data_IF_680998376737
#
_entry.id   IF_680998376737
#
_cell.length_a   1.000
_cell.length_b   1.000
_cell.length_c   1.000
_cell.angle_alpha   90.00
_cell.angle_beta   90.00
_cell.angle_gamma   90.00
#
_symmetry.space_group_name_H-M   'P 1'
#
loop_
_entity.id
_entity.type
_entity.pdbx_description
1 polymer ?
#
# COMPACT_ATOMS: atom_id res chain seq x y z
N UNK A 1 32.66 -9.20 -109.62
CA UNK A 1 31.75 -10.60 -109.83
C UNK A 1 30.51 -10.11 -108.72
N UNK A 2 29.33 -9.93 -109.55
CA UNK A 2 28.25 -9.13 -109.37
C UNK A 2 27.36 -10.72 -108.22
N UNK A 3 26.63 -10.36 -107.33
CA UNK A 3 25.39 -10.71 -106.99
C UNK A 3 24.95 -10.01 -105.36
N UNK A 4 23.91 -8.92 -104.98
CA UNK A 4 22.96 -8.64 -105.30
C UNK A 4 21.56 -9.63 -104.62
N UNK A 5 20.65 -9.25 -103.80
CA UNK A 5 19.89 -9.46 -103.20
C UNK A 5 19.32 -9.98 -101.86
N UNK A 6 18.00 -9.65 -101.22
CA UNK A 6 16.80 -9.16 -101.42
C UNK A 6 16.19 -9.42 -100.18
N UNK A 7 15.03 -8.19 -99.50
CA UNK A 7 13.93 -8.65 -98.92
C UNK A 7 14.29 -8.02 -97.22
N UNK A 8 13.14 -7.01 -97.18
CA UNK A 8 13.20 -6.86 -95.44
C UNK A 8 11.36 -7.03 -95.68
N UNK A 9 10.51 -7.47 -94.01
CA UNK A 9 9.85 -6.54 -93.10
C UNK A 9 9.79 -6.69 -92.15
N UNK A 10 9.42 -5.44 -91.50
CA UNK A 10 8.68 -5.08 -90.75
C UNK A 10 8.45 -6.07 -89.02
N UNK A 11 8.89 -5.64 -87.89
CA UNK A 11 8.08 -5.77 -86.64
C UNK A 11 7.26 -4.48 -86.22
N UNK A 12 5.74 -5.36 -86.62
CA UNK A 12 4.85 -4.76 -85.65
C UNK A 12 4.45 -5.05 -84.06
N UNK A 13 4.21 -4.59 -82.53
CA UNK A 13 3.47 -5.19 -81.73
C UNK A 13 4.09 -6.06 -80.72
N UNK A 14 4.26 -6.13 -79.70
CA UNK A 14 3.88 -6.58 -78.89
C UNK A 14 3.70 -6.12 -77.03
N UNK A 15 2.91 -6.28 -76.44
CA UNK A 15 2.10 -4.53 -75.22
C UNK A 15 2.85 -5.12 -73.92
N UNK A 16 3.38 -3.46 -73.84
CA UNK A 16 3.63 -3.77 -72.25
C UNK A 16 3.41 -2.47 -71.68
N UNK A 17 1.87 -3.15 -71.39
CA UNK A 17 1.54 -2.10 -70.72
C UNK A 17 1.44 -2.47 -68.97
N UNK A 18 2.47 -1.67 -68.20
CA UNK A 18 2.20 -1.23 -66.85
C UNK A 18 1.65 -2.42 -65.88
N UNK A 19 2.18 -3.00 -65.06
CA UNK A 19 2.60 -3.39 -63.78
C UNK A 19 3.62 -3.14 -63.00
N UNK A 20 4.05 -1.78 -62.78
CA UNK A 20 4.69 -1.15 -61.92
C UNK A 20 3.86 -0.72 -60.50
N UNK A 21 4.32 -0.66 -59.45
CA UNK A 21 3.34 -0.53 -58.12
C UNK A 21 2.35 -1.55 -58.16
N UNK A 22 2.07 -2.05 -57.18
CA UNK A 22 1.34 -2.87 -55.93
C UNK A 22 2.13 -4.08 -55.09
N UNK A 23 3.42 -4.16 -55.28
CA UNK A 23 3.68 -5.29 -54.52
C UNK A 23 4.97 -5.00 -53.50
N UNK A 24 5.10 -3.81 -53.04
CA UNK A 24 5.94 -3.12 -52.08
C UNK A 24 5.09 -2.46 -50.89
N UNK A 25 3.64 -2.19 -50.54
CA UNK A 25 3.19 -1.78 -49.50
C UNK A 25 2.76 -2.88 -48.64
N UNK A 26 2.79 -4.51 -48.94
CA UNK A 26 2.36 -5.08 -48.28
C UNK A 26 3.67 -6.15 -47.52
N UNK A 27 4.43 -5.81 -47.79
CA UNK A 27 5.87 -6.14 -47.05
C UNK A 27 6.06 -5.35 -45.65
N UNK A 28 5.85 -4.44 -45.43
CA UNK A 28 6.00 -2.91 -45.01
C UNK A 28 5.04 -3.46 -43.71
N UNK A 29 3.59 -4.06 -43.72
CA UNK A 29 2.92 -4.86 -42.80
C UNK A 29 4.31 -5.84 -41.77
N UNK A 30 5.70 -5.48 -41.77
CA UNK A 30 6.17 -5.79 -40.42
C UNK A 30 5.16 -6.06 -39.21
N UNK A 31 4.36 -6.86 -39.23
CA UNK A 31 3.36 -7.07 -37.74
C UNK A 31 3.99 -6.36 -36.58
N UNK A 32 3.27 -4.76 -36.30
CA UNK A 32 3.44 -3.81 -35.86
C UNK A 32 2.84 -4.69 -35.30
N UNK A 33 3.10 -4.59 -33.65
CA UNK A 33 2.69 -5.54 -32.47
C UNK A 33 1.84 -4.35 -31.73
N UNK A 34 0.63 -5.06 -31.49
CA UNK A 34 -0.46 -4.77 -30.62
C UNK A 34 0.05 -3.33 -29.52
N UNK A 35 1.22 -3.84 -28.93
CA UNK A 35 2.02 -3.10 -27.89
C UNK A 35 2.44 -1.59 -28.90
N UNK A 36 3.06 -1.99 -29.87
CA UNK A 36 3.35 -0.71 -30.79
C UNK A 36 2.72 0.11 -31.43
N UNK A 37 1.24 -0.63 -31.69
CA UNK A 37 0.04 0.62 -31.75
C UNK A 37 -0.48 1.41 -30.95
N UNK A 38 -0.43 0.42 -30.02
CA UNK A 38 -1.51 0.54 -28.33
C UNK A 38 -0.50 2.14 -27.95
N UNK A 39 0.58 2.08 -28.19
CA UNK A 39 1.67 3.21 -27.75
C UNK A 39 2.08 3.92 -28.33
N UNK A 40 1.88 4.23 -29.52
CA UNK A 40 1.59 5.08 -30.34
C UNK A 40 0.43 6.22 -30.46
N UNK A 41 -0.94 5.41 -30.04
CA UNK A 41 -2.33 6.17 -29.57
C UNK A 41 -2.07 6.72 -28.42
N UNK A 42 -1.55 5.61 -27.48
CA UNK A 42 -1.21 6.35 -25.60
C UNK A 42 0.25 7.74 -25.75
N UNK A 43 0.40 7.87 -26.87
CA UNK A 43 1.11 9.15 -26.83
C UNK A 43 1.12 10.39 -26.99
N UNK A 44 -0.49 9.99 -27.97
CA UNK A 44 -0.97 11.31 -28.47
C UNK A 44 -2.11 11.69 -27.60
N UNK A 45 -2.66 10.60 -26.67
CA UNK A 45 -3.60 10.87 -25.86
C UNK A 45 -3.15 11.99 -24.35
N UNK A 46 -1.59 11.07 -23.91
CA UNK A 46 -0.73 11.65 -23.18
C UNK A 46 -0.10 13.39 -23.45
N UNK A 47 -0.14 13.73 -24.57
CA UNK A 47 0.35 14.75 -25.11
C UNK A 47 -1.37 15.49 -24.66
N UNK A 48 -1.95 15.32 -25.12
CA UNK A 48 -3.38 15.78 -25.35
C UNK A 48 -3.45 16.61 -23.84
N UNK A 49 -3.14 15.56 -22.82
CA UNK A 49 -3.41 15.12 -21.17
C UNK A 49 -2.81 16.54 -20.77
N UNK A 50 -1.44 16.54 -21.19
CA UNK A 50 -0.25 17.21 -20.53
C UNK A 50 -1.14 18.79 -21.35
N UNK A 51 -1.08 19.17 -22.50
CA UNK A 51 -1.81 20.54 -22.77
C UNK A 51 -2.74 21.11 -21.96
N UNK A 52 -3.76 20.26 -21.29
CA UNK A 52 -4.50 20.40 -20.68
C UNK A 52 -4.14 20.52 -19.04
N UNK A 53 -3.26 19.91 -18.94
CA UNK A 53 -2.78 20.43 -17.55
C UNK A 53 -1.65 21.48 -17.60
N UNK A 54 -1.07 21.87 -18.57
CA UNK A 54 -0.28 23.29 -18.92
C UNK A 54 -1.04 24.28 -18.81
N UNK A 55 -1.76 23.93 -19.05
CA UNK A 55 -2.91 25.29 -19.26
C UNK A 55 -3.77 25.87 -18.22
N UNK A 56 -3.88 27.35 -18.02
CA UNK A 56 -3.73 28.33 -17.09
C UNK A 56 -5.48 27.33 -15.93
N UNK A 57 -5.24 27.62 -14.46
CA UNK A 57 -5.91 27.22 -14.22
C UNK A 57 -7.66 27.48 -14.40
N UNK A 58 -8.60 28.54 -14.78
CA UNK A 58 -9.48 28.92 -15.37
C UNK A 58 -9.67 28.31 -16.54
N UNK A 59 -8.91 27.44 -17.30
CA UNK A 59 -9.41 26.66 -18.60
C UNK A 59 -9.34 25.02 -18.14
N UNK A 60 -8.82 24.97 -17.02
CA UNK A 60 -9.11 23.53 -16.65
C UNK A 60 -10.65 22.36 -17.06
N UNK A 61 -10.77 21.45 -17.57
CA UNK A 61 -11.61 20.97 -17.79
C UNK A 61 -11.67 19.76 -17.29
N UNK A 62 -12.07 19.37 -16.52
CA UNK A 62 -11.37 17.92 -15.06
C UNK A 62 -12.33 16.95 -15.97
N UNK A 63 -13.15 17.17 -16.55
CA UNK A 63 -14.78 15.93 -17.46
C UNK A 63 -13.59 15.57 -18.58
N UNK A 64 -12.54 16.31 -19.23
CA UNK A 64 -12.13 15.79 -20.37
C UNK A 64 -10.79 15.31 -19.78
N UNK A 65 -10.11 15.92 -18.97
CA UNK A 65 -9.32 15.29 -18.68
C UNK A 65 -9.12 13.88 -17.98
N UNK A 66 -10.37 13.70 -16.57
CA UNK A 66 -10.97 12.15 -16.66
C UNK A 66 -11.47 11.34 -17.63
N UNK A 67 -11.59 11.67 -18.51
CA UNK A 67 -12.16 10.73 -20.17
C UNK A 67 -10.92 10.83 -20.75
N UNK A 68 -9.42 11.46 -21.05
CA UNK A 68 -8.78 11.53 -21.72
C UNK A 68 -7.77 9.99 -20.60
N UNK A 69 -7.74 10.38 -19.03
CA UNK A 69 -7.47 9.00 -18.33
C UNK A 69 -7.51 8.02 -18.39
N UNK A 70 -8.96 8.12 -18.84
CA UNK A 70 -10.01 6.55 -19.00
C UNK A 70 -9.49 5.83 -20.28
N UNK A 71 -9.92 6.83 -21.32
CA UNK A 71 -8.74 6.38 -22.87
C UNK A 71 -7.16 5.72 -22.38
N UNK A 72 -6.54 6.71 -21.33
CA UNK A 72 -5.44 6.09 -21.70
C UNK A 72 -5.18 4.68 -20.74
N UNK A 73 -6.30 4.73 -19.52
CA UNK A 73 -6.43 3.52 -18.68
C UNK A 73 -6.62 2.12 -19.24
N UNK A 74 -7.77 2.23 -20.62
CA UNK A 74 -8.38 1.27 -21.60
C UNK A 74 -6.75 1.06 -22.55
N UNK A 75 -6.08 1.49 -23.45
CA UNK A 75 -5.46 1.56 -24.27
C UNK A 75 -4.30 0.59 -23.55
N UNK A 76 -3.70 1.57 -21.92
CA UNK A 76 -2.54 1.06 -21.17
C UNK A 76 -3.06 -1.15 -20.74
N UNK A 77 -4.37 -0.87 -21.17
CA UNK A 77 -4.49 -2.80 -21.21
C UNK A 77 -3.63 -3.60 -22.44
N UNK A 78 -3.55 -2.67 -23.59
CA UNK A 78 -2.99 -3.40 -24.66
C UNK A 78 -1.48 -3.50 -24.76
N UNK A 79 -0.69 -3.31 -23.46
CA UNK A 79 0.38 -2.92 -23.63
C UNK A 79 1.22 -3.84 -22.50
N UNK A 80 2.03 -5.01 -23.16
CA UNK A 80 3.00 -6.09 -22.63
C UNK A 80 3.74 -5.57 -21.41
N UNK A 81 2.94 -6.33 -20.27
CA UNK A 81 3.89 -5.79 -19.02
C UNK A 81 5.02 -5.55 -18.85
N UNK A 82 6.02 -7.11 -19.77
CA UNK A 82 7.21 -6.77 -19.90
C UNK A 82 8.14 -5.46 -20.81
N UNK A 83 7.31 -4.85 -21.67
CA UNK A 83 7.66 -3.83 -22.40
C UNK A 83 8.38 -2.96 -22.32
N UNK A 84 8.91 -2.21 -22.90
CA UNK A 84 9.46 -0.67 -22.52
C UNK A 84 8.73 0.21 -22.99
N UNK A 85 7.63 -0.14 -24.21
CA UNK A 85 6.56 0.84 -23.80
C UNK A 85 5.50 0.94 -22.62
N UNK A 86 5.74 -0.19 -21.98
CA UNK A 86 4.31 -0.37 -20.47
C UNK A 86 5.31 0.44 -19.23
N UNK A 87 6.70 0.43 -19.48
CA UNK A 87 7.48 1.42 -18.70
C UNK A 87 7.30 2.85 -19.14
N UNK A 88 7.71 3.13 -20.08
CA UNK A 88 7.31 4.82 -20.60
C UNK A 88 5.90 5.23 -19.94
N UNK A 89 4.95 4.17 -20.31
CA UNK A 89 3.70 4.27 -19.71
C UNK A 89 3.52 4.70 -17.86
N UNK A 90 4.06 3.81 -17.12
CA UNK A 90 4.25 4.00 -16.31
C UNK A 90 4.85 4.99 -15.27
N UNK A 91 6.06 5.19 -16.10
CA UNK A 91 6.97 6.50 -15.90
C UNK A 91 6.23 7.89 -15.70
N UNK A 92 5.50 7.61 -16.79
CA UNK A 92 5.02 8.65 -17.30
C UNK A 92 3.87 9.23 -15.99
N UNK A 93 2.99 8.32 -15.94
CA UNK A 93 2.01 8.36 -15.08
C UNK A 93 2.70 9.31 -13.62
N UNK A 94 3.58 8.18 -13.26
CA UNK A 94 4.22 8.35 -11.63
C UNK A 94 5.04 9.89 -12.09
N UNK A 95 5.31 10.26 -12.80
CA UNK A 95 5.78 11.69 -13.24
C UNK A 95 5.09 12.80 -13.04
N UNK A 96 3.67 12.29 -13.71
CA UNK A 96 2.40 13.45 -13.73
C UNK A 96 1.64 13.45 -12.33
N UNK A 97 1.63 12.10 -11.34
CA UNK A 97 1.44 11.99 -10.02
C UNK A 97 2.17 13.01 -9.39
N UNK A 98 3.54 13.11 -9.60
CA UNK A 98 4.68 13.60 -8.43
C UNK A 98 4.17 15.23 -8.94
N UNK A 99 4.04 15.84 -10.04
CA UNK A 99 4.35 16.92 -10.45
C UNK A 99 3.18 17.89 -10.72
N UNK A 100 2.05 17.14 -10.59
CA UNK A 100 0.75 18.25 -10.67
C UNK A 100 0.14 18.11 -9.59
N UNK A 101 -0.62 19.13 -8.99
CA UNK A 101 -1.44 19.57 -7.72
C UNK A 101 -3.01 20.28 -7.66
N UNK A 102 -3.36 19.20 -8.84
CA UNK A 102 -4.68 19.72 -9.63
C UNK A 102 -5.74 19.29 -8.34
N UNK A 103 -6.86 20.66 -7.70
CA UNK A 103 -7.83 19.91 -6.75
C UNK A 103 -9.28 19.10 -6.64
N UNK A 104 -9.12 18.62 -8.60
CA UNK A 104 -10.40 17.89 -8.73
C UNK A 104 -10.15 16.30 -8.45
N UNK A 105 -11.10 16.04 -7.03
CA UNK A 105 -11.18 14.59 -6.62
C UNK A 105 -11.36 13.68 -7.48
N UNK A 106 -11.94 14.15 -8.66
CA UNK A 106 -12.43 13.34 -9.69
C UNK A 106 -11.35 12.52 -10.60
N UNK A 107 -10.72 13.60 -11.34
CA UNK A 107 -9.60 13.57 -12.12
C UNK A 107 -8.11 12.88 -10.84
N UNK A 108 -7.88 13.18 -9.80
CA UNK A 108 -7.32 12.82 -8.91
C UNK A 108 -7.39 11.37 -8.61
N UNK A 109 -8.73 10.89 -8.46
CA UNK A 109 -8.97 9.48 -8.09
C UNK A 109 -8.83 8.58 -9.31
N UNK A 110 -8.90 9.22 -10.70
CA UNK A 110 -8.69 8.65 -11.57
C UNK A 110 -7.58 8.13 -12.61
N UNK A 111 -6.25 9.44 -11.81
CA UNK A 111 -5.03 9.33 -12.61
C UNK A 111 -4.16 8.35 -11.33
N UNK A 112 -4.38 8.55 -10.04
CA UNK A 112 -4.01 7.46 -9.01
C UNK A 112 -4.17 6.13 -9.36
N UNK A 113 -5.71 5.35 -9.78
CA UNK A 113 -6.33 4.66 -10.29
C UNK A 113 -5.22 4.09 -11.28
N UNK A 114 -5.51 4.97 -12.88
CA UNK A 114 -4.68 4.33 -13.58
C UNK A 114 -3.34 4.06 -12.86
N UNK A 115 -2.56 5.12 -12.44
CA UNK A 115 -1.38 4.77 -11.57
C UNK A 115 -0.66 3.18 -10.93
N UNK A 116 -2.34 2.99 -10.03
CA UNK A 116 -1.96 1.62 -9.29
C UNK A 116 -2.08 0.46 -10.04
N UNK A 117 -3.10 0.58 -11.58
CA UNK A 117 -3.32 -0.46 -12.06
C UNK A 117 -2.04 -0.72 -13.19
N UNK A 118 -1.25 0.21 -13.39
CA UNK A 118 0.06 0.05 -13.76
C UNK A 118 1.17 -0.55 -13.24
N UNK A 119 1.56 0.09 -11.75
CA UNK A 119 1.81 -0.32 -10.77
C UNK A 119 2.46 -1.91 -10.45
N UNK A 120 1.21 -2.29 -10.23
CA UNK A 120 0.74 -3.66 -9.58
C UNK A 120 0.86 -5.27 -10.97
N UNK A 121 0.70 -4.50 -11.85
CA UNK A 121 1.61 -5.29 -13.09
C UNK A 121 2.97 -5.36 -12.84
N UNK A 122 3.63 -4.22 -12.27
CA UNK A 122 5.17 -4.26 -12.24
C UNK A 122 5.78 -5.02 -10.95
N UNK A 123 5.18 -4.22 -9.95
CA UNK A 123 6.05 -4.72 -8.32
C UNK A 123 4.67 -4.66 -7.89
N UNK A 124 4.58 -4.98 -6.16
CA UNK A 124 3.66 -5.15 -5.32
C UNK A 124 3.93 -3.21 -4.61
N UNK A 125 2.49 -2.64 -4.64
CA UNK A 125 2.74 -0.84 -4.18
C UNK A 125 2.75 -0.98 -2.93
N UNK A 126 3.35 -1.74 -1.90
CA UNK A 126 3.61 -1.40 -0.83
C UNK A 126 4.09 -0.10 0.02
N UNK A 127 5.54 0.30 -1.44
CA UNK A 127 5.87 1.38 -1.52
C UNK A 127 5.27 2.68 -1.78
N UNK A 128 4.82 2.43 -2.82
CA UNK A 128 3.66 3.39 -2.89
C UNK A 128 2.76 3.96 -1.74
N UNK A 129 2.23 3.46 -1.75
CA UNK A 129 0.94 2.86 -0.41
C UNK A 129 1.63 3.62 0.72
N UNK A 130 2.90 3.36 1.17
CA UNK A 130 3.73 3.97 2.55
C UNK A 130 4.54 5.64 2.06
N UNK A 131 4.50 5.96 0.85
CA UNK A 131 5.08 6.78 0.43
C UNK A 131 4.11 8.09 0.37
N UNK A 132 2.36 7.49 0.01
CA UNK A 132 1.25 7.77 -0.18
C UNK A 132 0.79 8.51 1.47
N UNK A 133 0.69 7.58 2.07
CA UNK A 133 0.48 8.13 3.41
C UNK A 133 1.44 8.77 3.97
N UNK A 134 2.68 8.91 3.94
CA UNK A 134 3.39 10.26 4.61
C UNK A 134 2.97 11.26 3.92
N UNK A 135 2.36 11.68 2.59
CA UNK A 135 2.04 12.99 2.16
C UNK A 135 0.66 13.03 2.70
N UNK A 136 -0.08 12.14 2.97
CA UNK A 136 -1.66 12.16 3.49
C UNK A 136 -1.57 12.79 5.03
N UNK A 137 -0.59 12.12 5.60
CA UNK A 137 -0.09 12.33 6.89
C UNK A 137 0.07 14.16 7.41
N UNK A 138 1.14 14.14 6.29
CA UNK A 138 2.08 15.48 6.09
C UNK A 138 0.47 16.81 5.63
N UNK A 139 -0.13 16.54 4.66
CA UNK A 139 -1.08 17.28 4.60
C UNK A 139 -2.19 17.78 5.62
N UNK A 140 -2.87 16.54 6.23
CA UNK A 140 -4.04 16.86 7.14
C UNK A 140 -3.27 16.91 8.78
N UNK A 141 -1.94 16.59 8.77
CA UNK A 141 -1.81 16.64 10.29
C UNK A 141 -1.73 15.50 11.28
N UNK A 142 -1.06 15.48 12.17
CA UNK A 142 -0.93 14.41 13.62
C UNK A 142 -2.68 14.95 14.32
N UNK A 143 -2.79 13.28 14.93
CA UNK A 143 -3.87 13.64 15.95
C UNK A 143 -3.90 14.71 17.41
N UNK A 144 -2.37 14.49 17.47
CA UNK A 144 -1.65 15.22 18.46
C UNK A 144 -1.20 17.07 17.67
N UNK A 145 -1.96 17.63 18.97
CA UNK A 145 -1.07 19.15 18.32
C UNK A 145 -0.08 19.58 17.94
N UNK A 146 0.68 18.95 19.15
CA UNK A 146 1.90 19.40 19.20
C UNK A 146 3.27 18.61 18.65
N UNK A 147 2.29 17.85 17.74
CA UNK A 147 3.39 17.54 16.87
C UNK A 147 3.13 18.29 15.55
N UNK A 148 4.94 18.57 14.86
CA UNK A 148 4.97 18.95 13.69
C UNK A 148 5.48 17.97 12.79
N UNK A 149 4.41 17.44 12.01
CA UNK A 149 4.15 16.96 11.14
C UNK A 149 5.30 17.45 9.74
N UNK A 150 6.20 16.56 9.26
CA UNK A 150 6.86 16.73 7.59
C UNK A 150 6.21 16.93 6.61
N UNK A 151 6.41 17.53 5.85
CA UNK A 151 5.37 17.44 4.85
C UNK A 151 6.71 16.67 3.22
N UNK A 152 6.66 15.30 3.60
CA UNK A 152 7.44 14.66 1.98
C UNK A 152 7.68 15.01 0.92
N UNK A 153 6.12 15.75 0.68
CA UNK A 153 5.47 15.57 -0.29
C UNK A 153 6.09 15.15 -1.78
N UNK A 154 6.31 13.59 -1.72
CA UNK A 154 6.22 12.57 -2.31
C UNK A 154 5.42 12.81 -4.18
N UNK A 155 4.18 13.17 -3.59
CA UNK A 155 3.03 12.98 -4.83
C UNK A 155 2.97 14.80 -4.72
N UNK A 156 2.41 15.63 -5.26
CA UNK A 156 2.16 16.77 -5.81
C UNK A 156 0.28 16.68 -5.51
N UNK A 157 -0.04 15.48 -6.28
CA UNK A 157 -1.23 15.23 -6.88
C UNK A 157 -1.84 15.13 -5.55
N UNK A 158 -1.28 14.55 -4.04
CA UNK A 158 -2.22 14.89 -2.76
C UNK A 158 -1.82 15.94 -2.20
N UNK A 159 -2.99 16.34 -1.97
CA UNK A 159 -3.04 17.91 -1.17
C UNK A 159 -4.25 17.69 -0.53
N UNK A 160 -3.97 19.15 0.61
CA UNK A 160 -5.49 19.26 1.42
C UNK A 160 -6.95 19.23 1.04
N UNK A 161 -7.11 19.24 0.06
CA UNK A 161 -8.62 19.05 -1.33
C UNK A 161 -8.65 17.24 -1.21
N UNK A 162 -7.43 16.74 -2.14
CA UNK A 162 -7.11 15.50 -2.54
C UNK A 162 -6.89 14.46 -1.48
N UNK A 163 -6.38 14.87 -0.42
CA UNK A 163 -5.69 13.86 0.23
C UNK A 163 -7.13 12.99 0.99
N UNK A 164 -7.98 14.13 1.64
CA UNK A 164 -9.03 13.07 2.19
C UNK A 164 -10.26 13.75 1.59
N UNK A 165 -11.17 13.05 1.11
CA UNK A 165 -11.41 11.46 1.65
C UNK A 165 -11.06 10.49 0.42
N UNK A 166 -10.30 11.58 -0.71
CA UNK A 166 -10.19 10.76 -2.31
C UNK A 166 -9.28 10.11 -2.38
N UNK A 167 -8.47 10.61 -1.80
CA UNK A 167 -7.03 9.72 -2.25
C UNK A 167 -6.81 8.51 -0.64
N UNK A 168 -6.91 8.95 0.58
CA UNK A 168 -7.22 7.95 2.24
C UNK A 168 -7.74 6.55 1.41
N UNK A 169 -9.49 6.60 0.92
CA UNK A 169 -10.08 5.63 0.51
C UNK A 169 -9.76 5.21 -0.31
N UNK A 170 -8.64 5.69 -1.35
CA UNK A 170 -8.47 4.63 -2.63
C UNK A 170 -7.23 4.26 -2.02
N UNK A 171 -6.03 4.67 -1.62
CA UNK A 171 -5.34 4.00 -0.58
C UNK A 171 -5.74 2.93 0.29
N UNK A 172 -6.52 2.86 1.13
CA UNK A 172 -7.11 1.62 1.97
C UNK A 172 -7.46 0.94 1.09
N UNK A 173 -8.37 0.47 0.12
CA UNK A 173 -9.30 -0.07 -1.08
C UNK A 173 -7.87 -0.95 -1.63
N UNK A 174 -6.52 -0.16 -1.95
CA UNK A 174 -5.46 -0.79 -2.42
C UNK A 174 -4.64 -1.20 -1.46
N UNK A 175 -4.38 -1.22 0.29
CA UNK A 175 -3.30 -2.01 1.28
C UNK A 175 -4.91 -2.90 1.22
N UNK A 176 -5.67 -2.77 0.95
CA UNK A 176 -6.67 -4.23 0.95
C UNK A 176 -6.38 -5.59 0.33
N UNK A 177 -6.41 -4.83 -0.99
CA UNK A 177 -6.11 -5.98 -1.79
C UNK A 177 -4.46 -6.78 -1.40
N UNK A 178 -3.61 -5.81 -1.03
CA UNK A 178 -2.33 -6.51 -0.77
C UNK A 178 -2.16 -7.58 0.35
N UNK A 179 -3.66 -7.20 1.50
CA UNK A 179 -3.71 -7.76 2.44
C UNK A 179 -4.20 -9.04 2.05
N UNK A 180 -5.31 -9.53 1.05
CA UNK A 180 -5.81 -10.43 0.26
C UNK A 180 -4.68 -11.27 -0.35
N UNK A 181 -3.93 -10.62 -1.22
CA UNK A 181 -2.72 -11.24 -1.42
C UNK A 181 -1.63 -12.10 -0.39
N UNK A 182 -1.43 -11.29 0.76
CA UNK A 182 -0.72 -11.99 1.50
C UNK A 182 -1.39 -13.00 2.19
N UNK A 183 -2.93 -12.52 2.51
CA UNK A 183 -3.66 -14.26 3.33
C UNK A 183 -3.23 -15.20 2.23
N UNK A 184 -3.85 -14.80 0.94
CA UNK A 184 -3.89 -15.98 0.17
C UNK A 184 -2.15 -17.28 -0.01
N UNK A 185 -1.41 -16.20 0.26
CA UNK A 185 0.03 -16.90 0.20
C UNK A 185 0.19 -17.47 1.55
N UNK A 186 0.04 -16.63 2.54
CA UNK A 186 0.05 -17.44 3.63
C UNK A 186 -0.55 -18.93 4.04
N UNK A 187 -2.04 -18.83 3.32
CA UNK A 187 -3.01 -20.13 3.35
C UNK A 187 -2.11 -20.96 2.25
N UNK A 188 -1.46 -20.52 1.34
CA UNK A 188 -0.68 -21.50 0.20
C UNK A 188 0.25 -22.36 1.37
N UNK A 189 0.98 -21.81 1.83
CA UNK A 189 1.98 -21.71 2.61
C UNK A 189 2.16 -23.09 3.85
N UNK A 190 0.71 -22.61 4.59
CA UNK A 190 -0.28 -23.92 5.53
C UNK A 190 -0.49 -25.13 4.63
N UNK A 191 -0.68 -25.12 3.16
CA UNK A 191 -1.40 -26.08 2.79
C UNK A 191 -0.09 -27.05 2.32
N UNK A 192 1.23 -26.42 2.02
CA UNK A 192 2.09 -26.88 1.61
C UNK A 192 2.99 -27.78 2.52
N UNK A 193 2.81 -27.32 3.80
CA UNK A 193 3.35 -27.68 5.33
C UNK A 193 2.80 -29.04 5.67
N UNK A 194 1.44 -28.93 5.30
CA UNK A 194 0.56 -30.07 5.78
C UNK A 194 0.19 -31.07 4.56
N UNK A 195 1.28 -30.93 3.61
CA UNK A 195 1.60 -31.85 2.85
C UNK A 195 3.01 -32.57 2.68
N UNK A 196 4.08 -32.17 3.19
CA UNK A 196 5.06 -32.75 3.55
C UNK A 196 5.31 -33.59 4.31
N UNK A 197 4.27 -33.80 5.31
CA UNK A 197 4.29 -34.54 6.65
C UNK A 197 4.56 -36.02 5.97
N UNK A 198 4.35 -36.28 4.69
CA UNK A 198 4.09 -37.86 4.19
C UNK A 198 5.20 -37.95 2.96
N UNK A 199 6.01 -38.18 2.87
CA UNK A 199 6.72 -39.44 3.37
C UNK A 199 7.97 -39.78 4.06
N UNK A 200 8.41 -40.46 4.68
CA UNK A 200 9.32 -40.89 5.35
C UNK A 200 10.17 -40.85 4.10
N UNK A 201 11.86 -40.96 4.44
CA UNK A 201 12.73 -41.78 3.84
C UNK A 201 13.78 -41.04 2.26
N UNK A 202 14.63 -40.66 2.60
CA UNK A 202 15.77 -39.95 1.55
C UNK A 202 16.12 -38.79 1.60
N UNK A 203 16.75 -38.23 1.46
CA UNK A 203 18.04 -37.06 1.24
C UNK A 203 18.01 -35.77 1.95
N UNK A 204 18.63 -35.69 3.39
CA UNK A 204 19.23 -34.47 3.39
C UNK A 204 19.83 -33.64 2.18
N UNK A 205 19.61 -32.07 2.27
CA UNK A 205 20.33 -31.25 1.56
C UNK A 205 19.42 -30.92 0.23
N UNK A 206 18.41 -30.54 0.58
CA UNK A 206 17.49 -29.53 -0.58
C UNK A 206 17.32 -28.53 0.71
N UNK A 207 17.90 -26.98 -0.01
CA UNK A 207 17.06 -25.95 0.77
C UNK A 207 15.71 -25.49 0.94
N UNK A 208 14.68 -25.69 1.73
CA UNK A 208 13.21 -25.92 1.69
C UNK A 208 12.81 -24.76 0.48
N UNK A 209 12.19 -24.76 -0.35
CA UNK A 209 11.89 -24.19 -1.69
C UNK A 209 11.07 -22.45 -0.95
N UNK A 210 10.55 -22.84 -0.23
CA UNK A 210 9.54 -21.33 0.38
C UNK A 210 10.51 -20.17 1.40
N UNK A 211 11.11 -20.25 1.83
CA UNK A 211 12.23 -19.35 2.38
C UNK A 211 11.82 -17.77 1.37
N UNK A 212 12.05 -17.59 0.12
CA UNK A 212 11.69 -16.91 -0.83
C UNK A 212 10.43 -16.08 -0.47
N UNK A 213 9.20 -17.03 -0.21
CA UNK A 213 7.82 -16.09 0.13
C UNK A 213 7.63 -16.18 1.29
N UNK A 214 8.23 -16.27 2.27
CA UNK A 214 8.16 -16.16 3.78
C UNK A 214 8.70 -15.03 3.58
N UNK A 215 10.41 -14.68 3.75
CA UNK A 215 10.37 -13.54 3.32
C UNK A 215 9.67 -12.08 2.75
N UNK A 216 9.03 -12.10 1.53
CA UNK A 216 8.66 -11.71 0.49
C UNK A 216 7.16 -11.27 1.60
N UNK A 217 6.86 -12.01 2.22
CA UNK A 217 5.04 -11.58 2.83
C UNK A 217 5.63 -10.73 4.28
N UNK A 218 6.87 -10.99 4.94
CA UNK A 218 7.30 -10.08 5.93
C UNK A 218 7.89 -8.66 5.38
N UNK A 219 8.29 -8.39 4.60
CA UNK A 219 8.56 -7.53 3.66
C UNK A 219 7.38 -6.58 3.42
N UNK A 220 6.34 -7.30 3.10
CA UNK A 220 5.27 -6.73 2.51
C UNK A 220 4.33 -6.20 3.64
N UNK A 221 4.21 -7.03 5.00
CA UNK A 221 3.64 -6.57 5.95
C UNK A 221 4.32 -6.06 6.67
N UNK A 222 5.38 -5.69 7.10
CA UNK A 222 6.29 -4.68 7.24
C UNK A 222 6.17 -3.40 6.77
N UNK A 223 6.28 -3.14 5.91
CA UNK A 223 5.80 -2.05 4.77
C UNK A 223 4.56 -1.17 5.10
N UNK A 224 3.78 -2.42 4.72
CA UNK A 224 2.19 -1.92 4.94
C UNK A 224 1.90 -1.63 6.71
N UNK A 225 2.95 -2.11 7.87
CA UNK A 225 2.43 -1.76 8.88
C UNK A 225 3.11 0.17 9.06
N UNK A 226 4.26 0.40 8.51
CA UNK A 226 4.55 1.56 8.19
C UNK A 226 3.16 2.73 7.49
N UNK A 227 2.70 1.58 6.91
CA UNK A 227 1.43 2.50 5.81
C UNK A 227 0.52 2.82 6.79
N UNK A 228 -0.35 1.94 7.15
CA UNK A 228 -1.04 2.04 8.54
C UNK A 228 -0.47 3.13 10.05
N UNK A 229 0.92 2.77 10.26
CA UNK A 229 1.45 3.80 11.05
C UNK A 229 1.07 5.17 11.04
N UNK A 230 1.46 5.75 10.08
CA UNK A 230 1.03 6.95 9.77
C UNK A 230 -0.27 7.11 9.43
N UNK A 231 -1.70 6.46 8.63
CA UNK A 231 -2.32 6.65 8.58
C UNK A 231 -3.24 6.79 10.09
N UNK A 232 -3.12 5.99 11.31
CA UNK A 232 -3.37 5.98 12.43
C UNK A 232 -3.16 7.58 13.14
N UNK A 233 -2.35 7.72 13.24
CA UNK A 233 -1.09 9.15 13.43
C UNK A 233 -2.17 10.68 12.78
N UNK A 234 -2.63 10.07 11.60
CA UNK A 234 -3.18 11.61 10.85
C UNK A 234 -4.95 11.83 11.62
N UNK A 235 -4.92 12.97 11.40
CA UNK A 235 -6.32 13.67 12.02
C UNK A 235 -6.93 13.47 10.97
N UNK A 236 -7.18 12.54 10.29
CA UNK A 236 -8.43 11.92 9.42
C UNK A 236 -9.95 12.61 9.48
N UNK A 237 -10.58 13.37 8.85
CA UNK A 237 -12.11 13.94 8.80
C UNK A 237 -12.62 12.69 9.18
N UNK A 238 -13.78 12.48 9.93
CA UNK A 238 -14.81 11.58 10.63
C UNK A 238 -15.65 11.03 9.54
N UNK A 239 -15.48 9.88 9.33
CA UNK A 239 -16.27 9.24 8.20
C UNK A 239 -16.12 8.12 8.21
N UNK A 240 -16.40 7.92 6.43
CA UNK A 240 -16.28 6.63 5.76
C UNK A 240 -14.26 6.08 5.73
N UNK A 241 -13.59 7.04 5.72
CA UNK A 241 -11.87 6.90 6.14
C UNK A 241 -11.66 6.54 7.50
N UNK A 242 -12.34 6.90 8.14
CA UNK A 242 -11.99 5.96 9.79
C UNK A 242 -13.11 4.55 10.09
N UNK A 243 -13.66 4.60 9.40
CA UNK A 243 -14.37 3.38 9.31
C UNK A 243 -13.44 2.52 8.32
N UNK A 244 -13.45 2.65 7.07
CA UNK A 244 -12.24 1.90 6.37
C UNK A 244 -11.80 1.62 6.96
N UNK A 245 -10.39 2.50 7.86
CA UNK A 245 -8.86 2.75 8.32
C UNK A 245 -8.98 1.35 9.47
N UNK A 246 -10.49 1.41 10.53
CA UNK A 246 -10.54 0.84 11.02
C UNK A 246 -10.84 -0.97 10.89
N UNK A 247 -11.37 -0.87 9.79
CA UNK A 247 -11.71 -2.61 8.97
C UNK A 247 -10.56 -2.82 8.55
N UNK A 248 -9.21 -2.16 8.08
CA UNK A 248 -8.49 -2.65 7.33
C UNK A 248 -7.23 -2.91 8.33
N UNK A 249 -7.11 -2.21 9.38
CA UNK A 249 -6.44 -2.55 10.70
C UNK A 249 -6.34 -3.96 11.42
N UNK A 250 -8.11 -3.87 11.54
CA UNK A 250 -8.42 -5.16 12.10
C UNK A 250 -8.21 -6.42 10.92
N UNK A 251 -8.09 -6.38 9.29
CA UNK A 251 -7.57 -7.26 8.90
C UNK A 251 -5.98 -7.39 8.72
N UNK A 252 -5.14 -6.42 9.10
CA UNK A 252 -3.85 -6.57 9.24
C UNK A 252 -3.89 -7.61 10.29
N UNK A 253 -3.72 -7.08 11.80
CA UNK A 253 -4.11 -7.57 13.03
C UNK A 253 -4.66 -9.46 12.68
N UNK A 254 -5.30 -9.92 11.88
CA UNK A 254 -5.82 -10.94 11.45
C UNK A 254 -4.75 -11.82 10.89
N UNK A 255 -4.31 -11.05 9.91
CA UNK A 255 -2.94 -11.46 8.81
C UNK A 255 -1.86 -12.18 9.75
N UNK A 256 -1.71 -10.77 10.38
CA UNK A 256 -0.40 -10.96 10.93
C UNK A 256 -0.63 -12.13 12.61
N UNK A 257 -1.72 -12.68 13.20
CA UNK A 257 -2.32 -14.08 13.54
C UNK A 257 -1.90 -15.20 12.65
N UNK A 258 -2.31 -14.85 11.27
CA UNK A 258 -2.78 -16.14 11.17
C UNK A 258 -0.76 -16.50 10.24
N UNK A 259 0.00 -15.25 10.03
CA UNK A 259 1.51 -15.31 10.17
C UNK A 259 1.88 -16.36 11.03
N UNK A 260 1.93 -15.64 12.53
CA UNK A 260 2.21 -16.00 14.01
C UNK A 260 1.83 -17.85 13.78
N UNK A 261 0.77 -18.03 13.55
CA UNK A 261 -0.21 -19.65 13.36
C UNK A 261 0.80 -20.64 12.56
N UNK A 262 1.03 -19.98 11.46
CA UNK A 262 2.05 -20.60 10.58
C UNK A 262 3.37 -21.03 10.97
N UNK A 263 3.96 -19.92 11.67
CA UNK A 263 5.43 -19.84 12.32
C UNK A 263 5.29 -21.22 13.29
N UNK A 264 3.54 -20.96 14.38
CA UNK A 264 3.60 -22.29 15.08
C UNK A 264 3.74 -23.71 14.44
N UNK A 265 3.56 -23.91 13.04
CA UNK A 265 3.71 -25.23 12.43
C UNK A 265 4.94 -25.59 11.66
N UNK A 266 5.59 -24.61 11.37
CA UNK A 266 6.94 -24.59 10.44
C UNK A 266 8.05 -24.54 11.22
N UNK A 267 9.47 -25.62 11.69
CA UNK A 267 9.95 -25.51 12.94
C UNK A 267 10.95 -25.15 12.11
N UNK A 268 12.06 -24.12 11.99
CA UNK A 268 13.29 -23.03 11.80
C UNK A 268 13.35 -22.13 10.76
N UNK A 269 14.50 -20.91 11.59
CA UNK A 269 15.23 -20.14 10.75
C UNK A 269 14.65 -18.86 10.68
N UNK A 270 13.38 -18.25 11.29
CA UNK A 270 13.02 -16.42 11.56
C UNK A 270 13.60 -15.93 12.47
N UNK A 271 13.39 -16.67 13.75
CA UNK A 271 14.32 -15.72 14.95
C UNK A 271 15.12 -14.67 14.64
N UNK A 272 16.65 -14.80 14.48
CA UNK A 272 17.45 -14.07 14.41
C UNK A 272 16.84 -12.75 13.62
N UNK A 273 16.44 -12.74 12.62
CA UNK A 273 16.21 -11.69 11.43
C UNK A 273 15.31 -10.63 12.12
N UNK A 274 14.29 -11.30 13.23
CA UNK A 274 13.40 -10.23 13.77
C UNK A 274 13.67 -9.32 15.07
N UNK A 275 15.21 -10.02 15.81
CA UNK A 275 16.19 -9.22 16.76
C UNK A 275 16.57 -8.01 16.37
N UNK A 276 17.13 -8.58 14.95
CA UNK A 276 18.16 -7.85 14.08
C UNK A 276 17.19 -5.91 13.94
N UNK A 277 15.87 -6.39 13.13
CA UNK A 277 15.07 -5.31 13.51
C UNK A 277 14.57 -4.71 14.36
N UNK A 278 14.23 -5.47 15.42
CA UNK A 278 13.58 -5.08 16.96
C UNK A 278 14.25 -4.49 17.71
N UNK A 279 15.92 -5.03 18.02
CA UNK A 279 16.88 -3.84 18.46
C UNK A 279 16.93 -2.74 17.59
N UNK A 280 17.32 -2.39 16.16
CA UNK A 280 17.44 -1.27 15.46
C UNK A 280 15.72 0.00 16.25
N UNK A 281 14.78 -0.73 16.05
CA UNK A 281 13.16 0.04 16.58
C UNK A 281 13.67 0.20 17.93
N UNK A 282 14.27 -0.12 18.85
CA UNK A 282 14.62 -0.01 20.55
C UNK A 282 15.64 1.07 20.96
N UNK A 283 17.11 1.37 19.36
CA UNK A 283 17.56 2.21 20.15
C UNK A 283 16.80 3.16 19.15
N UNK A 284 15.95 3.45 18.46
CA UNK A 284 15.82 4.60 18.02
C UNK A 284 14.89 5.28 19.16
N UNK A 285 14.23 4.55 20.01
CA UNK A 285 13.15 5.08 20.74
C UNK A 285 14.03 5.52 21.88
N UNK A 286 14.72 5.16 22.43
CA UNK A 286 15.58 5.74 23.59
C UNK A 286 15.80 7.06 23.99
N UNK A 287 15.71 7.89 22.47
CA UNK A 287 16.39 8.97 22.18
C UNK A 287 15.48 9.98 22.09
N UNK A 288 14.15 9.45 21.92
CA UNK A 288 13.06 10.96 21.79
C UNK A 288 12.12 11.01 22.98
N UNK A 289 12.14 9.95 24.22
CA UNK A 289 11.35 10.41 25.73
C UNK A 289 11.42 11.53 26.69
N UNK A 290 12.45 12.33 25.67
CA UNK A 290 12.91 13.74 26.61
C UNK A 290 12.25 14.81 25.84
N UNK A 291 11.21 15.53 26.49
CA UNK A 291 10.37 16.95 26.18
C UNK A 291 9.15 16.75 25.99
N UNK A 292 8.19 16.91 26.77
CA UNK A 292 7.71 18.28 27.88
C UNK A 292 6.21 18.71 27.24
N UNK A 293 5.14 18.25 27.63
CA UNK A 293 3.56 18.88 27.28
C UNK A 293 3.32 20.15 27.83
N UNK A 294 2.37 20.32 27.63
CA UNK A 294 1.40 21.26 28.33
C UNK A 294 0.09 22.10 27.69
N UNK A 295 -0.56 21.29 28.59
CA UNK A 295 -2.22 21.53 27.95
C UNK A 295 -2.60 22.70 27.78
N UNK A 296 -4.03 22.85 27.16
CA UNK A 296 -5.08 23.72 26.97
C UNK A 296 -6.21 22.98 26.32
N UNK A 297 -7.71 23.43 26.92
CA UNK A 297 -8.95 22.56 26.84
C UNK A 297 -9.51 23.44 26.08
N UNK A 298 -10.76 23.11 25.27
CA UNK A 298 -12.02 23.86 24.91
C UNK A 298 -13.08 22.98 24.10
N UNK A 299 -14.35 22.94 24.87
CA UNK A 299 -15.89 22.19 24.34
C UNK A 299 -16.29 22.51 23.37
N UNK A 300 -16.56 21.83 22.39
CA UNK A 300 -17.63 22.42 21.70
C UNK A 300 -18.74 20.78 21.65
N UNK A 301 -20.02 21.45 21.60
CA UNK A 301 -21.04 20.44 21.85
C UNK A 301 -21.31 19.91 20.40
N UNK A 302 -21.45 18.61 20.50
CA UNK A 302 -21.64 17.56 19.22
C UNK A 302 -23.52 17.65 19.63
N UNK A 303 -24.12 17.23 18.36
CA UNK A 303 -25.45 17.03 18.07
C UNK A 303 -25.70 15.90 18.27
N UNK A 304 -27.54 15.59 18.44
CA UNK A 304 -27.70 14.17 17.67
C UNK A 304 -27.49 12.97 16.61
N UNK A 305 -27.13 13.92 15.79
CA UNK A 305 -26.34 12.95 14.34
C UNK A 305 -24.97 13.21 14.33
N UNK A 306 -24.43 13.88 15.15
CA UNK A 306 -22.60 13.69 15.59
C UNK A 306 -22.45 12.15 16.53
N UNK A 307 -23.96 12.19 17.49
CA UNK A 307 -23.55 11.09 18.09
C UNK A 307 -23.80 10.04 17.58
N UNK A 308 -24.76 9.61 16.59
CA UNK A 308 -25.10 8.32 15.73
C UNK A 308 -23.68 8.13 14.71
N UNK A 309 -23.46 9.06 14.02
CA UNK A 309 -21.92 8.69 13.11
C UNK A 309 -20.95 8.49 14.08
N UNK A 310 -21.24 8.81 15.70
CA UNK A 310 -19.71 8.45 16.45
C UNK A 310 -20.26 7.03 16.91
N UNK A 311 -21.97 6.62 17.29
CA UNK A 311 -21.84 5.26 17.26
C UNK A 311 -21.78 4.29 16.71
N UNK A 312 -21.78 4.90 15.25
CA UNK A 312 -21.41 3.79 13.72
C UNK A 312 -19.75 3.62 13.97
N UNK A 313 -19.16 4.72 13.69
CA UNK A 313 -17.89 5.04 13.50
C UNK A 313 -16.91 4.33 14.69
N UNK A 314 -17.53 4.49 15.95
CA UNK A 314 -17.04 3.35 17.14
C UNK A 314 -17.17 1.70 17.23
N UNK A 315 -18.45 1.41 16.23
CA UNK A 315 -18.65 -0.26 15.72
C UNK A 315 -17.96 -0.89 15.72
N UNK A 316 -16.67 -0.61 14.98
CA UNK A 316 -15.59 -1.37 14.74
C UNK A 316 -14.69 -2.00 15.78
N UNK A 317 -14.30 -0.95 16.19
CA UNK A 317 -13.23 -0.62 17.77
C UNK A 317 -13.23 -1.99 18.59
N UNK A 318 -14.55 -2.74 18.70
CA UNK A 318 -14.25 -3.81 19.60
C UNK A 318 -13.89 -4.90 18.89
N UNK A 319 -14.20 -5.40 17.58
CA UNK A 319 -13.38 -6.35 16.68
C UNK A 319 -11.92 -5.82 16.27
N UNK A 320 -11.42 -4.46 16.44
CA UNK A 320 -10.49 -4.35 16.46
C UNK A 320 -9.12 -4.28 17.81
N UNK A 321 -9.77 -4.37 18.60
CA UNK A 321 -9.51 -4.78 20.00
C UNK A 321 -9.47 -6.36 20.38
N UNK A 322 -10.17 -6.89 19.78
CA UNK A 322 -10.41 -8.42 19.54
C UNK A 322 -9.37 -9.25 18.96
N UNK A 323 -9.12 -8.56 17.45
CA UNK A 323 -7.75 -8.89 16.50
C UNK A 323 -6.59 -8.52 17.41
N UNK A 324 -6.54 -7.61 17.98
CA UNK A 324 -5.17 -7.41 18.81
C UNK A 324 -5.22 -8.16 20.00
N UNK A 325 -5.90 -8.35 20.90
CA UNK A 325 -5.85 -9.29 21.72
C UNK A 325 -6.02 -10.46 21.28
N UNK A 326 -5.92 -11.56 20.51
CA UNK A 326 -5.57 -12.77 19.65
C UNK A 326 -4.48 -12.70 19.23
N UNK A 327 -3.67 -11.40 18.22
CA UNK A 327 -2.38 -11.65 17.80
C UNK A 327 -1.44 -11.66 18.91
N UNK A 328 -1.74 -11.03 20.31
CA UNK A 328 -0.71 -10.89 21.62
C UNK A 328 -1.16 -12.14 22.20
N UNK A 329 -2.41 -13.14 22.04
CA UNK A 329 -2.23 -13.90 22.96
C UNK A 329 -1.44 -15.58 22.45
N UNK A 330 -1.54 -15.36 20.70
CA UNK A 330 -0.60 -16.34 19.99
C UNK A 330 0.56 -15.53 19.88
N UNK A 331 1.29 -14.65 19.98
CA UNK A 331 2.78 -13.90 20.10
C UNK A 331 3.12 -14.95 21.47
N UNK A 332 2.44 -14.91 22.25
CA UNK A 332 3.09 -15.04 24.15
C UNK A 332 2.95 -16.46 23.82
N UNK A 333 1.82 -17.77 23.02
CA UNK A 333 2.46 -19.13 23.00
C UNK A 333 3.14 -19.50 22.03
N UNK A 334 3.78 -18.65 20.69
CA UNK A 334 4.93 -18.86 19.99
C UNK A 334 6.28 -18.67 21.33
N UNK A 335 6.19 -17.30 22.01
CA UNK A 335 7.43 -17.13 22.81
C UNK A 335 8.00 -18.30 23.43
N UNK A 336 6.48 -18.66 24.11
CA UNK A 336 7.03 -19.55 25.43
C UNK A 336 7.54 -20.65 24.49
N UNK A 337 6.86 -21.36 23.29
CA UNK A 337 7.51 -22.61 22.32
C UNK A 337 9.06 -22.40 21.77
N UNK A 338 9.32 -20.97 21.37
CA UNK A 338 10.21 -21.10 20.97
C UNK A 338 11.55 -20.08 21.99
N UNK A 339 11.10 -20.21 23.13
CA UNK A 339 11.99 -19.55 24.37
C UNK A 339 12.80 -17.99 24.17
N UNK A 340 11.99 -17.17 23.05
CA UNK A 340 12.23 -16.26 22.82
C UNK A 340 11.25 -15.56 22.88
N UNK A 341 11.89 -14.07 23.61
CA UNK A 341 10.90 -13.16 24.30
C UNK A 341 10.62 -11.71 23.43
N UNK A 342 9.45 -12.39 22.31
CA UNK A 342 8.50 -11.45 21.25
C UNK A 342 7.82 -10.65 21.81
N UNK A 343 7.02 -10.41 23.03
CA UNK A 343 6.81 -9.26 23.88
C UNK A 343 7.67 -8.65 24.20
N UNK A 344 8.88 -8.61 24.14
CA UNK A 344 9.81 -7.58 24.89
C UNK A 344 9.70 -6.32 24.24
N UNK A 345 8.97 -6.19 23.58
CA UNK A 345 8.43 -4.95 22.64
C UNK A 345 7.23 -4.54 22.71
N UNK A 346 6.42 -5.10 22.67
CA UNK A 346 5.04 -5.13 23.03
C UNK A 346 4.90 -4.86 24.06
N UNK A 347 4.26 -3.28 24.72
CA UNK A 347 3.57 -2.88 25.64
C UNK A 347 1.89 -3.69 25.60
N UNK A 348 1.75 -4.63 26.34
CA UNK A 348 0.91 -5.03 26.62
C UNK A 348 -0.09 -3.66 26.49
N UNK A 349 -1.59 -4.18 26.24
CA UNK A 349 -2.51 -2.98 26.36
C UNK A 349 -3.08 -3.09 27.15
N UNK A 350 -2.88 -2.22 28.19
CA UNK A 350 -3.70 -1.36 28.94
C UNK A 350 -5.01 -1.06 29.61
N UNK A 351 -5.64 -1.27 28.12
CA UNK A 351 -7.42 -1.40 27.60
C UNK A 351 -8.22 -2.14 28.62
N UNK A 352 -7.44 -2.67 29.67
CA UNK A 352 -8.38 -3.58 30.68
C UNK A 352 -7.64 -3.32 32.05
N UNK A 353 -6.99 -2.54 32.35
CA UNK A 353 -6.00 -2.19 33.43
C UNK A 353 -7.07 -1.87 34.53
N UNK A 354 -7.15 -2.47 35.68
CA UNK A 354 -7.86 -1.74 37.10
C UNK A 354 -6.46 -0.74 37.60
N UNK A 355 -7.27 0.40 37.26
CA UNK A 355 -6.74 1.58 38.06
C UNK A 355 -6.84 1.17 39.39
N UNK A 356 -5.58 0.46 39.70
CA UNK A 356 -5.60 0.61 41.51
C UNK A 356 -5.15 2.36 41.89
N UNK A 357 -5.76 2.48 42.61
CA UNK A 357 -5.67 4.05 43.02
C UNK A 357 -4.58 3.96 44.04
N UNK A 358 -3.41 4.32 43.71
CA UNK A 358 -2.72 4.40 44.74
C UNK A 358 -2.45 5.16 45.78
N UNK A 359 -3.11 5.93 45.55
CA UNK A 359 -3.47 7.24 46.56
C UNK A 359 -4.73 6.48 47.74
N UNK A 360 -5.27 5.38 47.23
CA UNK A 360 -5.75 4.82 48.49
C UNK A 360 -5.48 3.14 49.17
N UNK A 361 -4.29 2.78 48.19
CA UNK A 361 -3.96 1.87 49.06
C UNK A 361 -2.58 2.61 49.77
N UNK A 362 -2.27 3.44 49.27
CA UNK A 362 -0.63 3.42 50.39
C UNK A 362 -1.60 4.94 52.02
N UNK A 363 -2.92 5.11 51.91
CA UNK A 363 -3.93 5.66 52.47
C UNK A 363 -4.47 4.42 53.54
N UNK A 364 -4.76 2.81 53.20
CA UNK A 364 -5.12 2.17 53.49
C UNK A 364 -3.97 1.62 54.51
N UNK A 365 -2.49 1.07 53.45
CA UNK A 365 -1.38 1.27 54.67
C UNK A 365 -0.47 1.93 55.19
N UNK A 366 -1.09 3.27 55.38
CA UNK A 366 -0.77 4.32 56.24
C UNK A 366 -1.56 4.35 57.85
N UNK A 367 -3.11 3.95 57.38
CA UNK A 367 -3.94 3.48 58.38
C UNK A 367 -3.46 2.70 59.35
N UNK A 368 -3.11 1.38 58.74
CA UNK A 368 -2.58 0.48 59.37
C UNK A 368 -1.56 0.40 60.29
N UNK A 369 -0.34 1.55 59.35
CA UNK A 369 0.92 1.63 60.15
C UNK A 369 0.58 2.91 61.67
N UNK A 370 -0.28 3.82 61.26
CA UNK A 370 -0.63 4.55 62.09
C UNK A 370 -2.04 4.05 63.46
N UNK A 371 -2.31 2.92 63.00
CA UNK A 371 -3.25 2.15 64.55
C UNK A 371 -1.95 1.01 65.21
N UNK A 372 -0.92 0.64 64.34
CA UNK A 372 -0.11 0.31 65.61
C UNK A 372 1.08 1.05 66.17
N UNK A 373 1.14 2.33 65.94
CA UNK A 373 1.95 3.28 67.46
C UNK A 373 1.30 3.51 68.29
N UNK A 374 -0.26 3.73 68.30
CA UNK A 374 -0.96 4.38 69.01
C UNK A 374 -1.08 3.56 70.28
N UNK A 375 -0.89 2.11 69.94
CA UNK A 375 -1.03 1.12 71.13
C UNK A 375 0.37 0.65 72.00
N UNK A 376 1.55 1.18 71.37
CA UNK A 376 2.61 1.32 72.00
C UNK A 376 3.19 2.67 73.06
N UNK A 377 2.17 3.35 72.68
CA UNK A 377 2.22 4.42 73.82
C UNK A 377 1.60 4.64 74.94
N UNK A 378 0.93 3.53 75.43
CA UNK A 378 0.02 3.20 76.92
C UNK A 378 0.66 2.28 77.36
N UNK A 379 1.73 1.85 77.69
CA UNK A 379 2.42 0.92 78.46
C UNK A 379 3.31 1.39 79.16
#
# INVERSE_FOLDING_TARGET
MWRTGLVAPRHVGSSRTRARTHATDEEEEVEVSVTQRAAFQIRQFQRSLLNILSSQEEDFNSKEALLLVTVLSNLSKLLEPSSTQFVQMLSWTTKICKENSWEDASFCKGLMNLLFSLHVLCKSPVTLLRDLSQDIHGHIGDIDQDVEVEKTNHFAMVNLRTAAPTVCLLLLSQAEKVLEEVDWLITKLKGQVSQEIIPEEASSQATLPNHPIEKAIIIQLGTLLTFFHELVQTALPSGSCVDTLLKDLCKMYTILTALVRYVKLSGSHLTPLCYSFISYIQNKNSKSLKHTGEKKKEKTAAGPTAMARALRETKPIPNLIFAIEQYEKFLIHLSKRSKVNLMQHIKLSTSRDFKIKGNILDMVLQEDEDEDEEVSACF
#
